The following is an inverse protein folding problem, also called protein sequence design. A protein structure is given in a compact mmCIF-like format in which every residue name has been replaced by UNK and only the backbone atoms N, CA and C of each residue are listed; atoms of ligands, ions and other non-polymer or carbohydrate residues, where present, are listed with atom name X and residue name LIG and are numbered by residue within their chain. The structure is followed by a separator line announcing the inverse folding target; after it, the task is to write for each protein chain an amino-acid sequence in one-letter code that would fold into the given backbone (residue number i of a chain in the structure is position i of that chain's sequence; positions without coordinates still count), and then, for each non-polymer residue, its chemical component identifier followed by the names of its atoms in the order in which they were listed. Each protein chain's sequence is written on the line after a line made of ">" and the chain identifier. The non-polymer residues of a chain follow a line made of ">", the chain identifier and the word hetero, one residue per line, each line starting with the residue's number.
data_IF_130506924145
#
_entry.id   IF_130506924145
#
_cell.length_a   1.000
_cell.length_b   1.000
_cell.length_c   1.000
_cell.angle_alpha   90.00
_cell.angle_beta   90.00
_cell.angle_gamma   90.00
#
_symmetry.space_group_name_H-M   'P 1'
#
loop_
_entity.id
_entity.type
_entity.pdbx_description
1 polymer ?
#
# COMPACT_ATOMS: atom_id res chain seq x y z
N UNK A 1 -7.53 -28.63 28.97
CA UNK A 1 -7.02 -27.64 28.71
C UNK A 1 -6.59 -27.84 26.93
N UNK A 2 -6.76 -26.95 26.36
CA UNK A 2 -5.85 -26.98 24.76
C UNK A 2 -4.59 -26.20 24.87
N UNK A 3 -3.48 -26.55 25.13
CA UNK A 3 -1.98 -25.97 25.20
C UNK A 3 -2.01 -25.31 23.63
N UNK A 4 -2.24 -24.16 23.67
CA UNK A 4 -1.96 -23.10 22.62
C UNK A 4 -0.97 -23.56 21.71
N UNK A 5 -0.05 -23.49 20.68
CA UNK A 5 1.08 -23.04 19.84
C UNK A 5 1.64 -21.67 20.38
N UNK A 6 2.46 -21.74 21.44
CA UNK A 6 3.12 -20.42 21.95
C UNK A 6 3.48 -19.55 20.53
N UNK A 7 4.23 -20.56 19.60
CA UNK A 7 5.03 -20.06 18.79
C UNK A 7 3.89 -19.67 17.89
N UNK A 8 3.04 -19.92 17.46
CA UNK A 8 1.47 -19.51 16.91
C UNK A 8 1.25 -17.85 17.03
N UNK A 9 1.45 -18.34 18.63
CA UNK A 9 0.49 -16.47 19.38
C UNK A 9 1.20 -15.74 19.27
N UNK A 10 2.87 -16.16 19.66
CA UNK A 10 3.99 -15.16 19.38
C UNK A 10 3.77 -14.37 17.57
N UNK A 11 3.60 -15.28 16.84
CA UNK A 11 3.19 -15.18 15.23
C UNK A 11 2.18 -14.48 15.08
N UNK A 12 0.96 -14.65 15.49
CA UNK A 12 0.06 -13.45 15.38
C UNK A 12 -0.10 -12.37 16.06
N UNK A 13 0.37 -12.14 17.22
CA UNK A 13 0.37 -10.92 17.74
C UNK A 13 1.47 -10.03 17.06
N UNK A 14 2.39 -10.43 16.81
CA UNK A 14 3.56 -9.96 15.01
C UNK A 14 2.49 -9.50 13.87
N UNK A 15 1.76 -10.38 13.48
CA UNK A 15 1.41 -10.15 12.52
C UNK A 15 0.00 -9.00 12.94
N UNK A 16 -0.13 -8.94 14.14
CA UNK A 16 -1.41 -7.85 14.16
C UNK A 16 -0.73 -6.51 14.16
N UNK A 17 0.00 -6.40 15.01
CA UNK A 17 0.90 -5.35 15.39
C UNK A 17 1.58 -4.88 14.25
N UNK A 18 2.03 -5.58 13.31
CA UNK A 18 2.91 -5.03 12.37
C UNK A 18 2.15 -5.00 10.81
N UNK A 19 0.99 -5.71 11.27
CA UNK A 19 0.27 -5.78 9.58
C UNK A 19 0.95 -6.26 9.08
N UNK A 20 1.34 -7.25 9.00
CA UNK A 20 1.67 -8.50 8.00
C UNK A 20 1.16 -9.79 7.97
N UNK A 21 1.32 -10.74 6.86
CA UNK A 21 0.77 -11.98 6.69
C UNK A 21 1.44 -12.79 7.55
N UNK A 22 0.80 -13.46 7.76
CA UNK A 22 1.32 -14.92 9.19
C UNK A 22 2.93 -15.14 8.22
N UNK A 23 2.91 -15.63 7.23
CA UNK A 23 4.49 -15.94 6.49
C UNK A 23 5.12 -15.04 7.37
N UNK A 24 5.14 -13.34 6.80
CA UNK A 24 6.07 -12.40 7.49
C UNK A 24 6.22 -12.76 8.57
N UNK A 25 5.06 -12.75 9.36
CA UNK A 25 4.86 -12.79 10.90
C UNK A 25 5.67 -13.55 11.45
N UNK A 26 5.94 -14.97 11.18
CA UNK A 26 7.08 -16.70 11.40
C UNK A 26 8.50 -16.27 11.05
N UNK A 27 8.51 -15.04 9.83
CA UNK A 27 10.08 -14.73 9.46
C UNK A 27 10.22 -13.77 10.47
N UNK A 28 9.69 -13.27 11.09
CA UNK A 28 10.29 -11.73 11.68
C UNK A 28 10.23 -12.56 13.56
N UNK A 29 9.38 -13.33 13.65
CA UNK A 29 9.29 -14.50 15.01
C UNK A 29 10.64 -15.02 15.08
N UNK A 30 11.20 -15.34 13.81
CA UNK A 30 12.59 -16.64 13.79
C UNK A 30 13.83 -15.60 13.51
N UNK A 31 13.74 -14.56 12.84
CA UNK A 31 14.93 -13.94 12.89
C UNK A 31 14.72 -12.54 13.10
N UNK A 32 13.93 -12.00 13.96
CA UNK A 32 13.87 -10.64 14.37
C UNK A 32 13.61 -9.56 12.81
N UNK A 33 13.52 -8.47 13.52
CA UNK A 33 13.24 -7.22 12.45
C UNK A 33 14.43 -6.37 11.67
N UNK A 34 15.43 -6.89 12.46
CA UNK A 34 16.65 -6.47 11.40
C UNK A 34 17.04 -7.29 10.66
N UNK A 35 17.23 -8.61 10.99
CA UNK A 35 17.33 -9.36 9.86
C UNK A 35 17.03 -8.85 8.50
N UNK A 36 18.01 -9.37 7.16
CA UNK A 36 18.25 -8.67 5.90
C UNK A 36 16.63 -9.04 5.22
N UNK A 37 16.39 -10.64 5.48
CA UNK A 37 14.92 -10.79 4.85
C UNK A 37 13.73 -10.28 5.56
N UNK A 38 13.79 -9.72 6.68
CA UNK A 38 12.74 -8.75 7.69
C UNK A 38 12.81 -7.38 7.00
N UNK A 39 13.75 -6.82 6.82
CA UNK A 39 14.11 -5.38 6.43
C UNK A 39 13.50 -5.51 5.08
N UNK A 40 13.47 -6.32 4.24
CA UNK A 40 13.09 -6.48 2.97
C UNK A 40 11.73 -5.78 2.83
N UNK A 41 10.76 -6.66 3.23
CA UNK A 41 9.37 -6.61 3.44
C UNK A 41 8.65 -5.47 4.65
N UNK A 42 9.55 -5.22 5.74
CA UNK A 42 9.28 -4.38 6.51
C UNK A 42 9.43 -2.55 5.87
N UNK A 43 10.26 -2.80 4.99
CA UNK A 43 10.92 -1.25 4.43
C UNK A 43 9.91 -0.77 3.17
N UNK A 44 9.46 -1.77 2.39
CA UNK A 44 8.06 -1.89 1.25
C UNK A 44 6.87 -1.16 1.98
N UNK A 45 6.75 -1.26 3.52
CA UNK A 45 5.49 -0.95 5.13
C UNK A 45 5.52 0.45 4.74
N UNK A 46 7.11 0.97 4.98
CA UNK A 46 6.93 2.28 5.37
C UNK A 46 6.38 3.48 3.85
N UNK A 47 6.81 2.94 3.11
CA UNK A 47 6.67 3.82 1.92
C UNK A 47 4.77 3.44 1.58
N UNK A 48 4.34 2.42 1.99
CA UNK A 48 3.15 2.10 1.62
C UNK A 48 1.93 2.83 2.55
N UNK A 49 2.43 3.13 3.71
CA UNK A 49 1.40 3.74 5.20
C UNK A 49 0.67 5.16 4.70
N UNK A 50 1.54 5.63 3.91
CA UNK A 50 0.49 6.78 3.41
C UNK A 50 -0.76 6.53 2.72
N UNK A 51 -1.67 6.39 4.00
CA UNK A 51 -3.22 6.43 3.53
C UNK A 51 -3.42 5.59 2.01
N UNK A 52 -3.60 4.14 2.05
CA UNK A 52 -4.16 3.60 1.12
C UNK A 52 -5.10 4.19 0.59
N UNK A 53 -5.62 4.66 -0.48
CA UNK A 53 -6.93 4.54 -0.77
C UNK A 53 -7.43 3.11 -0.82
N UNK A 54 -8.33 2.58 -0.29
CA UNK A 54 -8.90 1.29 -0.19
C UNK A 54 -8.72 0.52 -1.82
N UNK A 55 -8.74 1.53 -2.20
CA UNK A 55 -9.46 0.95 -3.75
C UNK A 55 -8.60 1.40 -5.01
N UNK A 56 -8.41 0.98 -5.68
CA UNK A 56 -8.23 1.56 -7.28
C UNK A 56 -8.84 2.47 -7.47
N UNK A 57 -10.53 2.65 -7.80
CA UNK A 57 -11.27 3.51 -8.02
C UNK A 57 -10.71 4.75 -6.94
N UNK A 58 -10.67 4.59 -5.50
CA UNK A 58 -10.80 5.52 -4.90
C UNK A 58 -9.78 6.25 -5.74
N UNK A 59 -8.56 5.81 -5.20
CA UNK A 59 -7.32 6.60 -5.70
C UNK A 59 -7.67 7.24 -7.56
N UNK A 60 -7.92 6.79 -7.88
CA UNK A 60 -8.17 7.26 -9.58
C UNK A 60 -8.96 8.50 -9.27
N UNK A 61 -10.09 8.28 -8.27
CA UNK A 61 -10.89 9.41 -7.92
C UNK A 61 -10.25 10.76 -7.44
N UNK A 62 -9.38 10.20 -6.45
CA UNK A 62 -8.86 11.39 -5.70
C UNK A 62 -7.70 12.16 -6.47
N UNK A 63 -7.17 11.58 -7.28
CA UNK A 63 -6.53 11.90 -8.58
C UNK A 63 -6.77 13.05 -9.57
N UNK A 64 -8.17 12.37 -9.69
CA UNK A 64 -9.06 13.55 -10.69
C UNK A 64 -9.05 14.61 -10.11
N UNK A 65 -9.54 14.60 -8.56
CA UNK A 65 -10.28 16.02 -7.75
C UNK A 65 -9.36 16.65 -7.34
N UNK A 66 -7.88 15.96 -7.43
CA UNK A 66 -6.13 16.70 -6.95
C UNK A 66 -6.18 17.84 -8.63
N UNK A 67 -5.93 16.91 -9.43
CA UNK A 67 -5.68 17.36 -10.89
C UNK A 67 -6.39 18.63 -11.44
N UNK A 68 -7.96 18.82 -10.53
CA UNK A 68 -8.91 19.66 -11.31
C UNK A 68 -8.31 20.73 -10.31
N UNK A 69 -7.96 20.89 -9.03
CA UNK A 69 -7.62 21.68 -7.75
C UNK A 69 -6.20 21.86 -8.91
N UNK A 70 -5.64 22.08 -9.87
CA UNK A 70 -4.56 22.15 -10.31
C UNK A 70 -3.40 21.67 -10.46
N UNK A 71 -3.56 20.81 -9.31
CA UNK A 71 -2.11 19.96 -8.75
C UNK A 71 -1.35 20.04 -10.23
N UNK A 72 -0.19 19.98 -10.60
CA UNK A 72 0.81 19.70 -11.13
C UNK A 72 0.88 17.96 -10.96
N UNK A 73 1.77 17.63 -11.89
CA UNK A 73 1.94 15.85 -12.81
C UNK A 73 3.01 15.20 -11.42
N UNK A 74 3.96 16.28 -11.52
CA UNK A 74 5.24 16.03 -10.46
C UNK A 74 4.45 16.01 -9.05
N UNK A 75 3.46 16.55 -8.80
CA UNK A 75 3.02 17.03 -6.97
C UNK A 75 2.24 15.92 -7.04
N UNK A 76 1.46 15.15 -7.98
CA UNK A 76 0.29 14.35 -8.28
C UNK A 76 1.81 12.61 -8.13
N UNK A 77 2.64 13.04 -8.88
CA UNK A 77 3.28 11.39 -8.48
C UNK A 77 4.28 11.51 -6.84
N UNK A 78 4.23 12.73 -6.34
CA UNK A 78 5.11 12.50 -5.51
C UNK A 78 3.94 12.44 -4.12
N UNK A 79 2.83 12.85 -4.33
CA UNK A 79 1.75 12.54 -3.47
C UNK A 79 0.99 11.12 -3.77
N UNK A 80 0.81 10.43 -4.56
CA UNK A 80 0.57 9.06 -4.79
C UNK A 80 1.70 7.94 -4.62
N UNK A 81 3.21 8.66 -4.68
CA UNK A 81 4.03 7.66 -4.60
C UNK A 81 3.85 6.67 -6.37
N UNK A 82 4.22 7.39 -7.10
CA UNK A 82 3.82 6.79 -8.44
C UNK A 82 4.64 7.69 -9.30
N UNK A 83 5.12 7.00 -10.61
CA UNK A 83 5.37 7.80 -11.76
C UNK A 83 4.77 8.83 -12.13
N UNK A 84 5.35 10.03 -13.08
CA UNK A 84 4.62 10.79 -14.00
C UNK A 84 3.46 10.40 -14.46
N UNK A 85 4.53 9.07 -15.18
CA UNK A 85 3.52 7.97 -16.71
C UNK A 85 2.26 7.64 -16.35
N UNK A 86 2.56 6.54 -14.93
CA UNK A 86 1.00 6.37 -14.56
C UNK A 86 0.17 7.26 -14.12
N UNK A 87 0.27 8.70 -12.99
CA UNK A 87 -0.13 9.74 -13.70
C UNK A 87 -1.01 10.01 -14.61
N UNK A 88 -0.15 10.05 -15.69
CA UNK A 88 -0.46 10.19 -17.21
C UNK A 88 -1.61 9.57 -18.34
N UNK A 89 -1.29 7.76 -17.55
CA UNK A 89 -2.04 6.61 -17.96
C UNK A 89 -3.41 7.04 -17.28
N UNK A 90 -3.48 6.88 -15.52
CA UNK A 90 -4.88 6.83 -14.94
C UNK A 90 -5.48 7.81 -15.58
N UNK A 91 -5.26 9.66 -15.49
CA UNK A 91 -5.74 10.48 -16.29
C UNK A 91 -6.15 10.47 -17.52
N UNK A 92 -5.69 9.72 -18.52
CA UNK A 92 -6.21 9.45 -20.02
C UNK A 92 -7.55 8.64 -19.87
N UNK A 93 -7.57 7.59 -18.65
CA UNK A 93 -8.18 6.11 -18.91
C UNK A 93 -9.47 6.69 -18.20
N UNK A 94 -9.63 8.02 -17.05
CA UNK A 94 -10.63 8.50 -16.85
C UNK A 94 -11.68 9.48 -18.05
N UNK A 95 -10.34 10.34 -18.34
CA UNK A 95 -11.18 10.96 -19.73
C UNK A 95 -12.00 10.24 -20.32
N UNK A 96 -11.35 9.12 -21.36
CA UNK A 96 -12.35 8.31 -21.79
C UNK A 96 -13.34 7.65 -21.54
N UNK A 97 -13.80 7.27 -20.18
CA UNK A 97 -14.95 6.95 -19.47
C UNK A 97 -16.15 7.82 -19.23
N UNK A 98 -15.69 9.12 -19.38
CA UNK A 98 -16.50 10.26 -19.42
C UNK A 98 -17.27 10.22 -20.69
N UNK A 99 -16.21 9.69 -21.17
CA UNK A 99 -17.03 10.29 -23.65
C UNK A 99 -17.59 9.13 -23.61
N UNK A 100 -17.67 8.03 -22.72
CA UNK A 100 -18.81 6.65 -23.38
C UNK A 100 -20.08 6.39 -22.76
N UNK A 101 -20.56 7.48 -22.13
CA UNK A 101 -21.56 7.65 -21.44
C UNK A 101 -22.48 8.58 -21.57
N UNK A 102 -22.66 8.90 -23.09
CA UNK A 102 -23.44 10.32 -23.66
C UNK A 102 -24.10 9.74 -24.45
#
# INVERSE_FOLDING_TARGET
>A
MKLYDEDGCYCLLIAILTGVDASRARKLYQYGPNHPICRKFMKRRQMSVKKHLETRSERMRAMKEMKEKGCGIEMLAAVFDCDCSTVKRNLKKLEVKTNDGI
#
